data_IF_280663519113
#
_entry.id   IF_280663519113
#
_cell.length_a   1.000
_cell.length_b   1.000
_cell.length_c   1.000
_cell.angle_alpha   90.00
_cell.angle_beta   90.00
_cell.angle_gamma   90.00
#
_symmetry.space_group_name_H-M   'P 1'
#
loop_
_entity.id
_entity.type
_entity.pdbx_description
1 polymer ?
#
# COMPACT_ATOMS: atom_id res chain seq x y z
N UNK A 1 -3.78 18.61 -7.83
CA UNK A 1 -5.12 17.64 -8.41
C UNK A 1 -4.50 16.35 -8.03
N UNK A 2 -6.17 16.17 -6.76
CA UNK A 2 -5.95 14.57 -6.55
C UNK A 2 -5.98 13.56 -7.27
N UNK A 3 -5.48 12.07 -7.64
CA UNK A 3 -5.75 11.62 -8.75
C UNK A 3 -7.24 11.32 -7.87
N UNK A 4 -8.29 11.41 -9.03
CA UNK A 4 -9.50 10.57 -8.51
C UNK A 4 -9.52 8.96 -7.92
N UNK A 5 -10.08 8.78 -7.37
CA UNK A 5 -10.32 7.04 -6.77
C UNK A 5 -10.37 6.36 -7.88
N UNK A 6 -9.43 5.11 -8.60
CA UNK A 6 -9.42 4.45 -9.87
C UNK A 6 -10.97 3.64 -9.36
N UNK A 7 -11.29 3.49 -8.12
CA UNK A 7 -12.68 2.36 -8.01
C UNK A 7 -13.59 3.13 -8.89
N UNK A 8 -13.79 4.73 -8.49
CA UNK A 8 -15.10 5.53 -8.41
C UNK A 8 -15.07 5.45 -10.26
N UNK A 9 -13.84 5.85 -10.98
CA UNK A 9 -13.91 5.64 -12.18
C UNK A 9 -14.24 4.60 -12.75
N UNK A 10 -13.57 3.48 -12.30
CA UNK A 10 -14.29 1.71 -12.77
C UNK A 10 -16.03 2.10 -13.14
N UNK A 11 -16.43 2.39 -11.72
CA UNK A 11 -18.03 2.34 -11.11
C UNK A 11 -18.49 3.45 -12.22
N UNK A 12 -18.56 4.34 -12.34
CA UNK A 12 -18.68 5.47 -13.30
C UNK A 12 -18.73 4.76 -15.05
N UNK A 13 -17.42 4.19 -15.35
CA UNK A 13 -17.37 3.85 -16.75
C UNK A 13 -17.94 2.60 -16.59
N UNK A 14 -18.83 1.55 -15.97
CA UNK A 14 -19.46 0.78 -16.17
C UNK A 14 -20.83 1.33 -16.01
N UNK A 15 -21.36 1.57 -15.49
CA UNK A 15 -22.28 2.71 -15.62
C UNK A 15 -22.75 3.08 -16.87
N UNK A 16 -21.65 3.64 -17.75
CA UNK A 16 -21.73 4.04 -18.68
C UNK A 16 -20.92 3.52 -19.83
N UNK A 17 -21.27 2.30 -19.74
CA UNK A 17 -19.94 1.26 -20.69
C UNK A 17 -20.47 1.07 -21.82
N UNK A 18 -21.50 1.97 -22.33
CA UNK A 18 -22.33 1.96 -23.87
C UNK A 18 -21.52 3.02 -24.63
N UNK A 19 -20.98 3.85 -23.84
CA UNK A 19 -20.69 5.17 -24.26
C UNK A 19 -19.23 6.17 -24.20
N UNK A 20 -18.63 4.18 -23.63
CA UNK A 20 -16.93 4.58 -23.41
C UNK A 20 -16.51 3.78 -24.73
N UNK A 21 -15.66 4.22 -25.25
CA UNK A 21 -14.52 4.05 -26.44
C UNK A 21 -14.24 2.52 -26.17
N UNK A 22 -13.85 2.06 -26.71
CA UNK A 22 -13.17 0.20 -26.39
C UNK A 22 -11.72 0.62 -26.37
N UNK A 23 -11.08 1.70 -26.71
CA UNK A 23 -9.65 1.99 -26.86
C UNK A 23 -9.29 2.58 -25.25
N UNK A 24 -10.78 3.71 -24.48
CA UNK A 24 -10.61 4.53 -23.37
C UNK A 24 -10.87 3.23 -22.67
N UNK A 25 -11.34 2.25 -22.17
CA UNK A 25 -11.55 0.98 -21.66
C UNK A 25 -10.68 0.30 -21.36
N UNK A 26 -9.90 -0.16 -22.32
CA UNK A 26 -8.74 -0.53 -22.29
C UNK A 26 -7.76 -0.33 -21.49
N UNK A 27 -7.45 1.06 -21.21
CA UNK A 27 -6.33 1.87 -20.78
C UNK A 27 -6.82 1.99 -19.24
N UNK A 28 -8.07 2.05 -18.98
CA UNK A 28 -8.75 2.22 -17.85
C UNK A 28 -8.47 0.64 -17.08
N UNK A 29 -9.09 -0.61 -18.04
CA UNK A 29 -8.81 -1.87 -17.29
C UNK A 29 -7.10 -2.33 -17.13
N UNK A 30 -6.32 -1.69 -17.89
CA UNK A 30 -4.84 -2.18 -17.38
C UNK A 30 -4.16 -1.40 -16.41
N UNK A 31 -4.78 -0.09 -16.47
CA UNK A 31 -4.70 0.50 -15.52
C UNK A 31 -5.01 -0.33 -13.64
N UNK A 32 -6.63 -0.36 -13.92
CA UNK A 32 -6.70 -1.14 -13.12
C UNK A 32 -6.03 -2.75 -12.34
N UNK A 33 -5.72 -3.28 -13.44
CA UNK A 33 -5.14 -4.40 -13.57
C UNK A 33 -3.41 -4.52 -12.53
N UNK A 34 -3.00 -3.04 -13.37
CA UNK A 34 -1.70 -2.74 -12.54
C UNK A 34 -1.84 -2.12 -11.21
N UNK A 35 -3.00 -1.75 -10.79
CA UNK A 35 -2.74 -1.46 -9.68
C UNK A 35 -3.21 -2.78 -8.73
N UNK A 36 -4.35 -3.45 -9.29
CA UNK A 36 -4.41 -5.00 -7.96
C UNK A 36 -3.01 -5.41 -8.22
N UNK A 37 -2.40 -5.76 -9.39
CA UNK A 37 -0.76 -6.58 -9.25
C UNK A 37 0.00 -5.74 -8.14
N UNK A 38 0.05 -4.76 -8.35
CA UNK A 38 0.95 -4.06 -7.33
C UNK A 38 0.32 -3.34 -6.01
N UNK A 39 -0.96 -4.10 -5.92
CA UNK A 39 -1.72 -3.66 -4.35
C UNK A 39 -1.06 -4.68 -3.23
N UNK A 40 -0.05 -5.39 -3.38
CA UNK A 40 0.43 -6.40 -2.61
C UNK A 40 -0.43 -6.62 -1.41
N UNK A 41 -1.43 -7.56 -1.99
CA UNK A 41 -1.97 -7.93 -0.79
C UNK A 41 -1.14 -9.13 -0.35
N UNK A 42 -0.69 -9.37 0.53
CA UNK A 42 -0.47 -10.86 1.67
C UNK A 42 -1.71 -10.81 2.16
N UNK A 43 -2.50 -12.08 1.44
CA UNK A 43 -3.10 -12.83 1.96
C UNK A 43 -3.13 -13.49 2.91
N UNK A 44 -3.99 -12.94 4.10
CA UNK A 44 -3.88 -14.00 5.30
C UNK A 44 -5.55 -14.76 5.47
N UNK A 45 -5.41 -15.68 5.81
CA UNK A 45 -6.14 -16.66 6.39
C UNK A 45 -7.62 -15.60 6.98
N UNK A 46 -8.47 -15.97 6.77
CA UNK A 46 -9.93 -15.47 7.34
C UNK A 46 -10.03 -14.63 9.07
N UNK A 47 -9.80 -15.86 10.05
CA UNK A 47 -8.90 -15.56 11.59
C UNK A 47 -7.44 -14.37 11.65
N UNK A 48 -7.19 -14.64 10.81
CA UNK A 48 -5.98 -13.62 10.86
C UNK A 48 -6.30 -12.00 10.14
N UNK A 49 -6.99 -11.92 9.49
CA UNK A 49 -7.55 -10.29 8.53
C UNK A 49 -8.73 -10.27 9.67
N UNK A 50 -9.45 -11.00 10.57
CA UNK A 50 -10.21 -10.58 11.49
C UNK A 50 -9.01 -9.13 12.78
N UNK A 51 -8.43 -10.19 13.08
CA UNK A 51 -7.15 -10.06 13.59
C UNK A 51 -6.64 -8.67 13.38
N UNK A 52 -6.26 -8.25 12.42
CA UNK A 52 -5.26 -7.43 11.73
C UNK A 52 -6.90 -5.88 11.41
N UNK A 53 -7.43 -6.26 11.05
CA UNK A 53 -8.85 -5.40 11.22
C UNK A 53 -9.19 -5.04 12.66
N UNK A 54 -8.99 -5.43 13.37
CA UNK A 54 -9.23 -5.12 14.79
C UNK A 54 -8.29 -4.14 15.01
N UNK A 55 -7.08 -4.50 15.06
CA UNK A 55 -5.86 -4.22 15.31
C UNK A 55 -6.03 -2.62 15.02
N UNK A 56 -6.02 -2.77 13.28
CA UNK A 56 -6.05 -1.53 12.61
C UNK A 56 -7.24 -0.39 13.31
N UNK A 57 -7.86 -0.62 13.51
CA UNK A 57 -9.25 0.12 14.36
C UNK A 57 -8.28 0.66 15.93
N UNK A 58 -7.68 -0.09 16.52
CA UNK A 58 -7.48 0.46 17.53
C UNK A 58 -6.26 0.85 17.73
N UNK A 59 -5.55 1.15 16.50
CA UNK A 59 -4.00 1.87 16.28
C UNK A 59 -4.73 3.19 15.45
N UNK A 60 -5.95 3.18 14.71
CA UNK A 60 -6.36 4.26 13.88
C UNK A 60 -5.20 3.97 12.89
N UNK A 61 -5.11 2.82 11.98
CA UNK A 61 -4.70 2.54 10.97
C UNK A 61 -5.04 1.79 10.06
N UNK A 62 -4.74 2.10 8.48
CA UNK A 62 -5.39 1.24 7.18
C UNK A 62 -4.61 -0.44 8.20
N UNK A 63 -5.52 -1.07 7.27
CA UNK A 63 -4.78 -2.90 7.26
C UNK A 63 -3.28 -2.73 6.78
N UNK A 64 -3.09 -2.18 5.66
CA UNK A 64 -1.76 -2.20 5.21
C UNK A 64 -0.84 -1.35 6.05
N UNK A 65 -1.25 -0.46 6.66
CA UNK A 65 -0.07 0.42 7.72
C UNK A 65 -0.03 -1.04 8.63
N UNK A 66 -1.11 -1.20 9.67
CA UNK A 66 -0.95 -2.27 10.19
C UNK A 66 -0.05 -3.32 10.09
N UNK A 67 -0.29 -3.69 8.92
CA UNK A 67 0.76 -4.93 8.32
C UNK A 67 2.26 -4.88 8.26
N UNK A 68 2.12 -3.21 7.71
CA UNK A 68 4.11 -2.49 7.26
C UNK A 68 4.13 -2.28 9.21
N UNK A 69 4.01 -2.27 9.74
CA UNK A 69 3.77 -1.56 11.81
C UNK A 69 4.36 -3.22 11.96
N UNK A 70 3.37 -4.49 11.67
CA UNK A 70 4.10 -5.52 12.49
C UNK A 70 5.24 -6.10 11.91
N UNK A 71 5.05 -5.91 10.78
CA UNK A 71 6.65 -6.60 10.28
C UNK A 71 8.04 -5.42 10.39
N UNK A 72 7.69 -4.38 10.50
CA UNK A 72 9.01 -3.99 11.17
C UNK A 72 9.51 -3.77 12.46
N UNK A 73 8.11 -4.26 13.48
CA UNK A 73 8.79 -4.16 14.42
C UNK A 73 9.37 -5.83 15.03
N UNK A 74 8.86 -6.61 14.38
CA UNK A 74 9.47 -8.00 14.18
C UNK A 74 10.56 -7.75 13.99
N UNK A 75 11.17 -7.35 12.57
CA UNK A 75 12.24 -7.11 12.12
C UNK A 75 13.31 -6.21 13.13
N UNK A 76 12.86 -5.82 13.67
CA UNK A 76 13.61 -4.61 14.87
C UNK A 76 14.13 -5.50 16.01
N UNK A 77 12.91 -6.26 16.11
CA UNK A 77 13.13 -7.17 17.47
C UNK A 77 13.95 -8.06 17.60
N UNK A 78 14.12 -9.02 16.65
CA UNK A 78 14.35 -10.22 16.02
C UNK A 78 16.15 -10.15 15.16
N UNK A 79 16.35 -9.03 15.44
CA UNK A 79 17.96 -8.33 14.74
C UNK A 79 17.76 -8.87 13.36
N UNK A 80 16.82 -8.96 12.50
CA UNK A 80 17.28 -8.83 10.70
C UNK A 80 17.49 -8.35 10.61
N UNK A 81 17.73 -6.85 10.94
CA UNK A 81 18.27 -5.49 10.27
C UNK A 81 18.76 -4.61 11.99
N UNK A 82 20.37 -4.52 11.28
CA UNK A 82 20.68 -3.56 12.14
C UNK A 82 19.90 -2.34 11.96
N UNK A 83 19.63 -1.92 13.27
CA UNK A 83 19.01 -0.88 13.62
C UNK A 83 19.97 0.44 13.19
N UNK A 84 20.43 0.61 11.63
CA UNK A 84 20.87 2.33 12.17
C UNK A 84 19.96 3.38 12.78
N UNK A 85 20.41 3.77 13.77
CA UNK A 85 20.42 4.70 14.36
C UNK A 85 20.97 5.67 13.42
N UNK A 86 20.72 6.83 12.40
CA UNK A 86 21.19 7.65 11.81
C UNK A 86 21.56 8.72 13.25
N UNK A 87 22.91 8.40 13.28
CA UNK A 87 23.14 9.56 14.20
C UNK A 87 23.17 11.31 13.30
N UNK A 88 22.60 12.11 13.57
CA UNK A 88 22.51 13.58 13.07
C UNK A 88 23.17 14.20 13.41
N UNK A 89 24.93 13.81 13.71
CA UNK A 89 25.71 14.36 13.94
C UNK A 89 27.30 14.07 13.41
N UNK A 90 27.06 13.38 12.10
CA UNK A 90 27.88 12.54 11.51
C UNK A 90 28.50 14.24 10.67
N UNK A 91 29.84 14.60 11.12
CA UNK A 91 30.78 15.86 10.99
C UNK A 91 31.46 15.21 9.69
N UNK A 92 31.20 15.30 8.57
CA UNK A 92 32.65 14.93 7.66
C UNK A 92 33.19 15.89 7.42
N UNK A 93 34.46 15.29 8.01
CA UNK A 93 36.29 15.97 7.49
C UNK A 93 36.38 15.38 6.70
N UNK A 94 36.13 15.87 5.16
CA UNK A 94 36.64 15.77 3.84
C UNK A 94 37.32 16.12 3.38
N UNK A 95 38.34 15.81 3.10
CA UNK A 95 39.53 15.98 2.59
C UNK A 95 39.60 15.89 1.13
N UNK A 96 39.39 17.13 0.16
CA UNK A 96 39.53 16.90 -1.17
C UNK A 96 40.43 16.72 -1.76
#
# INVERSE_FOLDING_TARGET
MTKPDTAILLEDAADRIADISRADLQIMLRRAALLLRNSGSIAFDDDMEEVIRDLAGEFGKTRNDTVRHIVREWMEKNTYLPVHDLDEDGDVDGEA
#
